data_IF_101167560381
#
_entry.id   IF_101167560381
#
_cell.length_a   1.000
_cell.length_b   1.000
_cell.length_c   1.000
_cell.angle_alpha   90.00
_cell.angle_beta   90.00
_cell.angle_gamma   90.00
#
_symmetry.space_group_name_H-M   'P 1'
#
loop_
_entity.id
_entity.type
_entity.pdbx_description
1 polymer ?
#
# COMPACT_ATOMS: atom_id res chain seq x y z
N UNK A 1 31.20 49.35 4.49
CA UNK A 1 29.92 50.23 5.34
C UNK A 1 28.73 48.95 5.61
N UNK A 2 28.53 49.43 6.84
CA UNK A 2 27.87 48.40 8.09
C UNK A 2 26.47 48.25 7.74
N UNK A 3 25.52 46.78 8.41
CA UNK A 3 26.11 46.23 9.14
C UNK A 3 25.05 44.80 9.10
N UNK A 4 25.85 43.90 10.19
CA UNK A 4 25.07 42.69 10.38
C UNK A 4 23.60 43.02 11.19
N UNK A 5 22.33 42.29 11.52
CA UNK A 5 21.98 41.65 12.59
C UNK A 5 21.97 40.43 12.88
N UNK A 6 21.88 40.20 14.20
CA UNK A 6 21.93 39.34 14.60
C UNK A 6 20.63 38.96 16.26
N UNK A 7 20.43 38.05 16.59
CA UNK A 7 19.45 37.69 17.65
C UNK A 7 18.56 37.40 17.26
N UNK A 8 18.00 36.22 17.93
CA UNK A 8 16.80 35.63 18.76
C UNK A 8 16.70 34.21 19.79
N UNK A 9 16.89 34.25 20.21
CA UNK A 9 17.11 33.40 22.04
C UNK A 9 16.09 32.62 22.17
N UNK A 10 15.83 31.55 22.13
CA UNK A 10 14.52 30.55 22.48
C UNK A 10 14.96 29.85 24.10
N UNK A 11 14.08 30.39 24.85
CA UNK A 11 13.84 30.24 26.33
C UNK A 11 13.57 28.92 26.53
N UNK A 12 14.24 27.95 26.96
CA UNK A 12 13.90 26.73 27.58
C UNK A 12 12.92 26.16 28.86
N UNK A 13 11.72 25.90 28.75
CA UNK A 13 11.19 26.19 30.09
C UNK A 13 11.57 24.49 30.19
N UNK A 14 12.15 23.80 31.18
CA UNK A 14 11.66 22.61 31.90
C UNK A 14 10.14 22.87 32.90
N UNK A 15 9.56 22.05 32.69
CA UNK A 15 8.15 21.89 33.69
C UNK A 15 8.10 20.60 34.35
N UNK A 16 8.77 20.22 35.61
CA UNK A 16 8.94 19.36 36.46
C UNK A 16 7.98 19.11 37.17
N UNK A 17 6.83 18.06 37.43
CA UNK A 17 5.99 18.12 37.98
C UNK A 17 6.07 16.49 38.32
N UNK A 18 5.76 16.33 39.92
CA UNK A 18 6.43 15.46 40.78
C UNK A 18 5.26 14.49 40.96
N UNK A 19 5.43 13.20 41.69
CA UNK A 19 4.65 12.67 42.40
C UNK A 19 3.96 12.66 43.40
N UNK A 20 2.74 12.06 43.50
CA UNK A 20 1.29 12.23 44.02
C UNK A 20 0.90 10.99 44.59
N UNK A 21 0.73 10.37 45.77
CA UNK A 21 0.31 9.61 46.47
C UNK A 21 -0.85 8.79 45.86
N UNK A 22 -0.71 7.82 45.95
CA UNK A 22 -1.63 6.54 46.43
C UNK A 22 -2.19 6.52 47.65
N UNK A 23 -3.82 5.91 47.63
CA UNK A 23 -4.79 6.38 48.66
C UNK A 23 -5.66 4.98 48.69
N UNK A 24 -5.78 4.26 49.47
CA UNK A 24 -6.09 2.73 49.72
C UNK A 24 -7.79 2.95 50.42
N UNK A 25 -8.69 2.37 50.37
CA UNK A 25 -10.16 2.52 50.99
C UNK A 25 -9.82 1.72 52.26
N UNK A 26 -10.19 1.92 53.34
CA UNK A 26 -10.62 1.68 54.37
C UNK A 26 -12.13 0.96 54.58
N UNK A 27 -12.17 -0.39 55.55
CA UNK A 27 -13.30 -1.04 56.00
C UNK A 27 -13.80 -0.27 56.57
N UNK A 28 -15.10 -0.31 56.99
CA UNK A 28 -15.96 -0.09 58.32
C UNK A 28 -17.35 -0.93 58.40
N UNK A 29 -17.47 -2.23 59.01
CA UNK A 29 -18.49 -2.82 59.66
C UNK A 29 -19.45 -2.13 60.35
N UNK A 30 -20.51 -1.86 60.73
CA UNK A 30 -21.30 -2.76 61.85
C UNK A 30 -22.78 -2.11 61.47
N UNK A 31 -23.73 -3.53 61.70
CA UNK A 31 -24.14 -4.12 62.96
C UNK A 31 -26.18 -3.05 62.31
N UNK A 32 -26.86 -4.44 62.10
CA UNK A 32 -28.34 -4.32 62.02
C UNK A 32 -29.18 -3.40 62.92
N UNK A 33 -30.22 -2.96 62.54
CA UNK A 33 -31.26 -2.59 63.19
C UNK A 33 -32.51 -3.47 62.26
N UNK A 34 -33.59 -4.61 63.03
CA UNK A 34 -34.54 -5.02 62.46
C UNK A 34 -35.75 -4.34 63.03
N UNK A 35 -36.48 -3.96 62.31
CA UNK A 35 -37.66 -3.16 61.90
C UNK A 35 -38.69 -4.04 60.77
N UNK A 36 -39.72 -5.26 61.16
CA UNK A 36 -40.75 -5.82 60.35
C UNK A 36 -41.86 -4.95 60.06
N UNK A 37 -42.18 -4.58 58.90
CA UNK A 37 -43.58 -3.96 58.54
C UNK A 37 -43.76 -4.68 57.63
N UNK A 38 -45.30 -5.22 57.27
CA UNK A 38 -45.21 -6.49 56.37
C UNK A 38 -46.13 -5.73 55.31
N UNK A 39 -45.00 -6.21 54.08
CA UNK A 39 -45.21 -6.74 52.53
C UNK A 39 -46.72 -6.51 52.27
N UNK A 40 -47.26 -5.25 51.56
CA UNK A 40 -48.47 -5.06 50.44
C UNK A 40 -47.87 -5.92 49.56
N UNK A 41 -48.34 -7.04 48.89
CA UNK A 41 -48.49 -7.37 47.48
C UNK A 41 -48.73 -6.22 46.39
N UNK A 42 -47.96 -5.02 45.99
CA UNK A 42 -48.19 -4.08 44.67
C UNK A 42 -47.63 -5.52 43.13
N UNK A 43 -48.65 -5.91 42.45
CA UNK A 43 -48.45 -5.98 41.49
C UNK A 43 -47.87 -4.82 40.45
N UNK A 44 -46.41 -4.53 40.32
CA UNK A 44 -45.52 -4.54 39.64
C UNK A 44 -45.73 -4.48 38.24
N UNK A 45 -47.28 -3.50 37.38
CA UNK A 45 -47.07 -3.40 36.21
C UNK A 45 -45.81 -3.06 35.35
N UNK A 46 -45.17 -4.12 34.72
CA UNK A 46 -44.01 -3.66 33.98
C UNK A 46 -44.48 -2.85 32.47
N UNK A 47 -44.13 -1.57 32.65
CA UNK A 47 -44.43 -0.54 31.51
C UNK A 47 -43.64 -1.09 30.41
N UNK A 48 -44.01 -1.88 29.69
CA UNK A 48 -43.32 -1.98 28.16
C UNK A 48 -42.99 -0.45 27.79
N UNK A 49 -41.48 -0.78 27.64
CA UNK A 49 -40.46 0.44 27.11
C UNK A 49 -40.62 0.42 26.22
N UNK A 50 -41.49 1.06 25.40
CA UNK A 50 -41.54 1.00 23.87
C UNK A 50 -40.65 1.55 23.54
N UNK A 51 -39.71 0.96 22.70
CA UNK A 51 -38.54 1.07 21.53
C UNK A 51 -38.46 2.56 21.37
N UNK A 52 -37.69 3.14 21.72
CA UNK A 52 -37.14 4.62 21.53
C UNK A 52 -36.53 4.38 20.26
N UNK A 53 -36.85 4.02 18.90
CA UNK A 53 -36.19 4.53 17.58
C UNK A 53 -35.85 5.42 17.65
N UNK A 54 -34.59 5.98 17.51
CA UNK A 54 -33.98 7.35 16.62
C UNK A 54 -34.65 7.84 15.55
N UNK A 55 -35.42 9.00 15.77
CA UNK A 55 -35.85 9.63 14.50
C UNK A 55 -34.99 9.98 13.33
N UNK A 56 -34.96 9.42 12.19
CA UNK A 56 -34.22 9.84 11.37
C UNK A 56 -34.64 11.36 10.90
N UNK A 57 -33.24 12.32 11.25
CA UNK A 57 -34.14 13.72 10.80
C UNK A 57 -33.46 14.24 9.35
N UNK A 58 -32.61 13.43 8.56
CA UNK A 58 -32.27 13.78 7.44
C UNK A 58 -32.73 13.18 6.18
N UNK A 59 -33.74 12.08 6.32
CA UNK A 59 -34.02 11.22 5.17
C UNK A 59 -33.03 9.84 5.38
N UNK A 60 -33.46 8.90 4.68
CA UNK A 60 -32.74 7.65 4.62
C UNK A 60 -31.79 7.93 2.61
N UNK A 61 -30.67 7.29 3.28
CA UNK A 61 -29.89 7.37 1.97
C UNK A 61 -29.95 6.50 0.82
N UNK A 62 -30.17 6.87 -0.17
CA UNK A 62 -30.65 6.83 -1.63
C UNK A 62 -30.06 4.99 -1.60
N UNK A 63 -31.58 4.17 -2.55
CA UNK A 63 -31.00 3.28 -3.00
C UNK A 63 -30.77 2.61 -4.76
N UNK A 64 -30.58 3.73 -5.32
CA UNK A 64 -30.57 4.18 -6.56
C UNK A 64 -29.31 3.87 -7.08
N UNK A 65 -29.31 2.15 -7.78
CA UNK A 65 -27.92 1.47 -8.47
C UNK A 65 -27.38 2.82 -9.09
N UNK A 66 -25.64 3.02 -8.42
CA UNK A 66 -24.65 3.88 -9.33
C UNK A 66 -23.81 2.74 -9.90
N UNK A 67 -24.38 2.21 -10.41
CA UNK A 67 -23.15 1.51 -11.61
C UNK A 67 -22.50 2.21 -12.66
N UNK A 68 -20.91 1.71 -13.00
CA UNK A 68 -20.63 2.30 -14.03
C UNK A 68 -21.82 2.74 -15.63
N UNK A 69 -21.52 3.67 -15.57
CA UNK A 69 -22.38 3.95 -16.50
C UNK A 69 -21.91 3.51 -18.63
N UNK A 70 -20.63 3.19 -18.42
CA UNK A 70 -20.34 2.75 -19.64
C UNK A 70 -19.09 1.91 -19.28
N UNK A 71 -18.44 1.03 -20.36
CA UNK A 71 -17.64 0.49 -20.49
C UNK A 71 -16.17 1.17 -21.64
N UNK A 72 -15.32 0.80 -21.34
CA UNK A 72 -13.83 1.39 -22.59
C UNK A 72 -14.48 1.42 -23.73
N UNK A 73 -15.64 1.25 -24.60
CA UNK A 73 -15.88 0.71 -26.07
C UNK A 73 -17.12 1.03 -26.06
N UNK A 74 -17.76 1.88 -25.11
CA UNK A 74 -19.34 2.80 -25.07
C UNK A 74 -18.91 4.11 -25.63
N UNK A 75 -19.57 4.40 -26.95
CA UNK A 75 -19.68 5.90 -27.58
C UNK A 75 -19.00 6.71 -26.88
N UNK A 76 -19.55 8.11 -27.13
CA UNK A 76 -19.26 9.12 -26.52
C UNK A 76 -19.39 9.52 -25.10
N UNK A 77 -19.15 8.81 -23.92
CA UNK A 77 -19.29 9.43 -22.58
C UNK A 77 -19.45 11.11 -22.31
N UNK A 78 -20.38 11.26 -21.51
CA UNK A 78 -21.11 12.46 -21.27
C UNK A 78 -21.02 12.47 -19.57
N UNK A 79 -20.77 13.23 -18.79
CA UNK A 79 -21.10 13.58 -17.47
C UNK A 79 -22.48 13.67 -16.78
N UNK A 80 -23.22 12.74 -17.49
CA UNK A 80 -24.58 13.09 -17.08
C UNK A 80 -25.00 11.70 -16.64
N UNK A 81 -25.41 11.99 -15.45
CA UNK A 81 -26.10 10.80 -14.58
C UNK A 81 -27.58 10.58 -14.22
N UNK A 82 -28.83 10.35 -14.60
CA UNK A 82 -29.95 10.72 -14.91
C UNK A 82 -30.68 11.76 -15.22
N UNK A 83 -31.09 12.69 -13.85
CA UNK A 83 -31.35 14.32 -14.52
C UNK A 83 -29.81 15.25 -14.17
N UNK A 84 -29.14 14.55 -13.48
CA UNK A 84 -27.87 15.25 -13.29
C UNK A 84 -26.89 15.78 -14.19
N UNK A 85 -26.06 16.51 -13.80
CA UNK A 85 -25.27 16.81 -14.98
C UNK A 85 -25.58 17.54 -16.56
N UNK A 86 -24.58 17.46 -17.67
CA UNK A 86 -24.97 18.51 -18.72
C UNK A 86 -23.82 17.93 -19.69
N UNK A 87 -23.58 17.64 -20.99
CA UNK A 87 -22.83 17.64 -21.91
C UNK A 87 -21.79 18.15 -22.25
N UNK A 88 -21.03 17.87 -22.40
CA UNK A 88 -19.31 18.25 -22.91
C UNK A 88 -19.91 19.61 -23.88
N UNK A 89 -19.68 20.47 -24.18
CA UNK A 89 -19.04 21.64 -24.93
C UNK A 89 -17.79 22.19 -25.27
N UNK A 90 -17.36 21.73 -24.42
CA UNK A 90 -15.73 22.23 -24.81
C UNK A 90 -14.64 20.97 -25.46
N UNK A 91 -13.57 21.85 -25.54
CA UNK A 91 -12.35 20.18 -25.64
C UNK A 91 -12.37 19.22 -24.89
N UNK A 92 -12.34 18.11 -25.51
CA UNK A 92 -12.14 17.10 -24.91
C UNK A 92 -11.44 15.98 -24.47
N UNK A 93 -10.52 15.25 -23.84
CA UNK A 93 -10.24 14.00 -24.13
C UNK A 93 -10.51 12.66 -23.83
N UNK A 94 -11.16 12.24 -25.26
CA UNK A 94 -12.00 10.70 -24.89
C UNK A 94 -11.66 9.83 -24.50
N UNK A 95 -10.33 9.43 -24.51
CA UNK A 95 -9.61 8.01 -24.34
C UNK A 95 -9.52 8.31 -22.88
N UNK A 96 -9.54 9.23 -22.10
CA UNK A 96 -9.16 9.21 -20.80
C UNK A 96 -10.51 9.41 -20.18
N UNK A 97 -11.78 10.25 -20.47
CA UNK A 97 -12.85 9.83 -20.48
C UNK A 97 -13.45 8.44 -20.41
N UNK A 98 -13.05 8.06 -21.44
CA UNK A 98 -13.45 6.15 -21.66
C UNK A 98 -12.74 5.27 -20.47
N UNK A 99 -11.76 5.63 -20.19
CA UNK A 99 -11.23 4.95 -18.90
C UNK A 99 -11.62 5.15 -17.84
N UNK A 100 -12.54 6.50 -17.42
CA UNK A 100 -12.96 6.88 -16.56
C UNK A 100 -14.40 6.98 -15.96
N UNK A 101 -14.71 6.42 -15.99
CA UNK A 101 -16.74 6.15 -15.74
C UNK A 101 -17.41 6.73 -14.52
N UNK A 102 -16.41 6.47 -13.33
CA UNK A 102 -17.17 6.87 -12.33
C UNK A 102 -16.69 8.04 -11.61
N UNK A 103 -15.36 8.69 -12.25
CA UNK A 103 -15.19 10.33 -12.41
C UNK A 103 -15.95 11.59 -13.30
N UNK A 104 -16.23 10.36 -14.21
CA UNK A 104 -16.80 11.94 -15.23
C UNK A 104 -17.96 11.79 -14.62
N UNK A 105 -18.85 10.58 -14.17
CA UNK A 105 -20.26 10.94 -13.82
C UNK A 105 -20.34 9.92 -12.80
N UNK A 106 -19.51 10.56 -11.23
CA UNK A 106 -19.60 9.73 -10.03
C UNK A 106 -21.22 9.75 -9.65
N UNK A 107 -21.00 8.28 -8.99
CA UNK A 107 -21.99 8.11 -7.76
C UNK A 107 -22.45 8.81 -7.20
N UNK A 108 -23.82 8.71 -7.35
CA UNK A 108 -24.51 9.90 -6.67
C UNK A 108 -24.25 10.12 -5.05
N UNK A 109 -23.57 9.09 -4.45
CA UNK A 109 -23.23 9.39 -3.07
C UNK A 109 -21.64 9.70 -2.65
N UNK A 110 -21.20 10.13 -4.03
CA UNK A 110 -19.66 10.91 -3.98
C UNK A 110 -20.09 12.27 -2.91
N UNK A 111 -19.40 12.80 -2.65
CA UNK A 111 -19.47 14.31 -1.78
C UNK A 111 -18.29 14.77 -1.50
N UNK A 112 -18.50 16.08 -1.02
CA UNK A 112 -17.58 16.86 -0.56
C UNK A 112 -15.76 16.67 -1.56
N UNK A 113 -14.75 17.21 -0.63
CA UNK A 113 -13.34 17.07 -0.93
C UNK A 113 -12.68 16.04 -0.87
N UNK A 114 -11.93 14.75 -1.74
CA UNK A 114 -11.08 14.05 -1.55
C UNK A 114 -10.03 14.30 -2.63
N UNK A 115 -8.19 14.21 -1.84
CA UNK A 115 -7.63 14.32 -2.46
C UNK A 115 -7.67 13.36 -3.98
N UNK A 116 -6.94 13.34 -4.83
CA UNK A 116 -6.84 12.32 -5.98
C UNK A 116 -6.09 11.39 -5.02
N UNK A 117 -6.41 10.03 -5.39
CA UNK A 117 -5.94 8.92 -4.93
C UNK A 117 -5.33 7.84 -6.22
N UNK A 118 -5.29 8.56 -7.53
CA UNK A 118 -5.23 8.06 -8.78
C UNK A 118 -3.94 8.32 -9.25
N UNK A 119 -2.72 8.05 -9.67
CA UNK A 119 -1.76 7.62 -10.50
C UNK A 119 -1.53 6.73 -11.67
N UNK A 120 -1.78 7.34 -13.20
CA UNK A 120 -1.09 6.16 -13.64
C UNK A 120 0.29 5.92 -13.84
N UNK A 121 1.27 5.08 -14.23
CA UNK A 121 2.64 5.14 -14.53
C UNK A 121 2.71 5.59 -16.06
N UNK A 122 1.84 5.26 -16.51
CA UNK A 122 1.83 6.06 -18.49
C UNK A 122 2.00 7.56 -18.16
N UNK A 123 1.85 8.34 -16.97
CA UNK A 123 1.79 9.71 -17.17
C UNK A 123 3.20 10.40 -16.42
N UNK A 124 3.91 9.24 -15.69
CA UNK A 124 5.51 9.28 -15.34
C UNK A 124 6.42 9.64 -16.27
N UNK A 125 7.41 10.41 -15.95
CA UNK A 125 8.68 10.47 -16.82
C UNK A 125 9.05 9.23 -16.99
N UNK A 126 9.78 9.17 -18.07
CA UNK A 126 10.39 7.62 -18.23
C UNK A 126 12.15 8.01 -18.59
N UNK A 127 12.57 7.49 -17.78
CA UNK A 127 14.07 7.29 -17.97
C UNK A 127 14.86 6.29 -18.45
N UNK A 128 14.96 7.02 -19.55
CA UNK A 128 15.67 5.80 -20.66
C UNK A 128 17.00 6.50 -20.69
N UNK A 129 17.70 5.05 -20.50
CA UNK A 129 18.75 4.41 -20.50
C UNK A 129 19.14 3.46 -21.54
N UNK A 130 20.37 2.62 -21.96
CA UNK A 130 21.26 2.04 -23.07
C UNK A 130 20.84 0.55 -22.15
N UNK A 131 19.64 -0.31 -22.19
CA UNK A 131 19.86 -1.67 -21.59
C UNK A 131 18.63 -1.86 -20.70
N UNK A 132 17.89 -0.56 -20.72
CA UNK A 132 16.34 -0.17 -20.07
C UNK A 132 15.22 1.41 -19.93
N UNK A 133 14.75 1.26 -18.71
CA UNK A 133 14.17 2.33 -18.47
C UNK A 133 13.58 1.92 -17.22
N UNK A 134 13.31 3.47 -16.37
CA UNK A 134 12.56 3.56 -14.99
C UNK A 134 12.01 4.53 -14.95
N UNK A 135 10.36 4.65 -14.70
CA UNK A 135 9.25 5.71 -14.20
C UNK A 135 8.98 5.58 -12.56
N UNK A 136 8.77 6.37 -12.18
CA UNK A 136 8.12 7.07 -10.95
C UNK A 136 7.33 7.55 -10.17
N UNK A 137 6.64 7.16 -9.46
CA UNK A 137 5.85 7.75 -8.69
C UNK A 137 6.34 7.97 -7.66
N UNK A 138 5.84 9.53 -7.19
CA UNK A 138 6.49 9.97 -5.50
C UNK A 138 5.21 11.51 -5.67
N UNK A 139 5.49 11.61 -4.14
CA UNK A 139 5.01 12.72 -3.67
C UNK A 139 4.74 14.06 -4.72
N UNK A 140 5.56 13.91 -5.66
CA UNK A 140 5.24 15.26 -6.77
C UNK A 140 4.17 14.65 -7.85
N UNK A 141 4.21 13.41 -8.22
CA UNK A 141 3.10 12.79 -9.11
C UNK A 141 1.70 12.47 -8.27
N UNK A 142 1.85 11.99 -7.29
CA UNK A 142 0.54 11.81 -6.34
C UNK A 142 0.62 12.40 -4.93
N UNK A 143 0.18 13.46 -4.46
CA UNK A 143 0.76 14.50 -3.29
C UNK A 143 -0.26 13.55 -1.69
N UNK A 144 -0.73 12.58 -2.61
CA UNK A 144 -1.51 11.98 -1.37
C UNK A 144 -0.82 10.91 -0.59
N UNK A 145 0.18 10.18 -1.43
CA UNK A 145 0.66 8.86 -1.09
C UNK A 145 2.21 9.40 -0.46
N UNK A 146 2.18 9.85 0.95
CA UNK A 146 3.09 10.36 1.50
C UNK A 146 4.09 9.63 2.28
N UNK A 147 3.51 8.49 2.11
CA UNK A 147 4.28 7.04 2.84
C UNK A 147 5.06 6.50 2.28
N UNK A 148 4.73 6.00 0.81
CA UNK A 148 5.19 5.60 0.07
C UNK A 148 5.16 5.89 -1.26
N UNK A 149 6.59 5.44 -2.14
CA UNK A 149 6.26 5.96 -3.44
C UNK A 149 7.08 4.70 -4.21
N UNK A 150 7.07 5.13 -5.38
CA UNK A 150 7.00 3.33 -6.13
C UNK A 150 7.90 3.41 -7.59
N UNK A 151 8.83 2.70 -8.50
CA UNK A 151 9.63 2.73 -9.54
C UNK A 151 8.87 1.41 -10.31
N UNK A 152 8.31 1.75 -11.40
CA UNK A 152 8.32 0.82 -12.54
C UNK A 152 9.51 0.62 -13.14
N UNK A 153 10.26 -0.47 -13.61
CA UNK A 153 11.61 -0.99 -14.25
C UNK A 153 11.57 -1.45 -14.83
N UNK A 154 12.39 -1.72 -15.75
CA UNK A 154 12.58 -2.18 -16.90
C UNK A 154 14.00 -2.72 -17.54
N UNK A 155 14.57 -3.83 -17.54
CA UNK A 155 15.61 -4.13 -17.75
C UNK A 155 15.84 -5.19 -19.12
N UNK A 156 16.12 -4.96 -20.11
CA UNK A 156 16.49 -6.26 -21.00
C UNK A 156 17.58 -7.20 -20.61
N UNK A 157 17.21 -7.99 -21.14
CA UNK A 157 18.18 -9.19 -20.82
C UNK A 157 19.42 -9.40 -20.90
N UNK A 158 20.02 -9.34 -20.05
CA UNK A 158 21.21 -9.05 -19.67
C UNK A 158 21.80 -7.82 -18.90
N UNK A 159 20.74 -6.85 -18.87
CA UNK A 159 21.05 -5.60 -18.22
C UNK A 159 21.32 -5.52 -17.04
N UNK A 160 22.23 -4.14 -16.45
CA UNK A 160 22.04 -4.10 -15.16
C UNK A 160 22.01 -2.89 -14.72
N UNK A 161 21.14 -2.73 -13.29
CA UNK A 161 20.81 -1.65 -12.69
C UNK A 161 21.97 -1.79 -11.57
N UNK A 162 22.56 -0.70 -11.95
CA UNK A 162 24.27 -0.92 -11.30
C UNK A 162 24.10 -1.27 -9.48
N UNK A 163 24.77 -1.31 -9.02
CA UNK A 163 25.45 -1.49 -7.98
C UNK A 163 25.07 -0.40 -7.03
N UNK A 164 24.51 -0.08 -5.90
CA UNK A 164 23.64 0.50 -5.44
C UNK A 164 23.01 0.29 -3.81
N UNK A 165 22.83 1.26 -3.32
CA UNK A 165 22.16 1.42 -2.01
C UNK A 165 21.09 2.88 -1.75
N UNK A 166 19.90 3.01 -0.79
CA UNK A 166 19.41 3.53 -0.46
C UNK A 166 19.14 3.81 1.19
N UNK A 167 18.45 5.11 1.60
CA UNK A 167 18.11 5.39 3.13
C UNK A 167 16.82 4.62 3.38
N UNK A 168 15.89 4.48 2.13
CA UNK A 168 14.74 3.55 2.19
C UNK A 168 14.69 2.23 1.92
N UNK A 169 13.77 1.47 3.03
CA UNK A 169 13.42 -0.36 2.51
C UNK A 169 13.05 0.06 0.67
N UNK A 170 14.15 -1.34 0.14
CA UNK A 170 13.38 -1.33 -1.01
C UNK A 170 11.95 -2.91 -1.08
N UNK A 171 11.09 -2.93 -1.52
CA UNK A 171 10.37 -4.48 -1.92
C UNK A 171 9.66 -4.64 -3.03
N UNK A 172 10.00 -5.37 -3.67
CA UNK A 172 9.52 -5.51 -4.96
C UNK A 172 8.80 -7.02 -5.52
N UNK A 173 8.00 -6.88 -6.73
CA UNK A 173 7.57 -7.83 -7.02
C UNK A 173 7.55 -7.62 -8.82
N UNK A 174 7.98 -8.92 -9.04
CA UNK A 174 8.42 -9.35 -10.48
C UNK A 174 6.94 -9.54 -11.23
N UNK A 175 7.12 -8.35 -12.18
CA UNK A 175 5.84 -8.31 -13.13
C UNK A 175 5.91 -9.49 -14.23
N UNK A 176 7.00 -9.53 -15.18
CA UNK A 176 7.66 -10.35 -16.02
C UNK A 176 9.00 -10.77 -15.89
N UNK A 177 9.55 -11.85 -16.23
CA UNK A 177 10.53 -11.98 -17.12
C UNK A 177 11.03 -12.24 -15.72
N UNK A 178 13.02 -12.45 -15.49
CA UNK A 178 13.56 -12.65 -14.65
C UNK A 178 14.72 -12.24 -14.28
N UNK A 179 14.76 -11.62 -12.79
CA UNK A 179 15.93 -10.91 -12.58
C UNK A 179 17.24 -11.75 -11.33
N UNK A 180 17.96 -11.97 -11.82
CA UNK A 180 18.94 -12.08 -10.59
C UNK A 180 19.65 -11.03 -9.96
N UNK A 181 19.16 -11.04 -8.40
CA UNK A 181 19.41 -10.13 -7.22
C UNK A 181 20.67 -10.41 -6.26
N UNK A 182 21.59 -9.66 -5.91
CA UNK A 182 22.83 -9.36 -5.19
C UNK A 182 22.26 -8.69 -4.11
N UNK A 183 23.16 -9.04 -2.77
CA UNK A 183 23.10 -8.24 -1.99
C UNK A 183 24.60 -8.56 -0.57
N UNK A 184 24.94 -8.06 0.19
CA UNK A 184 26.04 -8.08 0.80
C UNK A 184 25.33 -7.33 2.39
N UNK A 185 25.38 -8.43 3.09
CA UNK A 185 24.75 -7.57 4.84
C UNK A 185 25.84 -7.05 5.41
N UNK A 186 25.45 -6.24 6.50
CA UNK A 186 26.55 -5.65 7.62
C UNK A 186 27.25 -6.76 8.54
N UNK A 187 27.22 -7.98 8.26
CA UNK A 187 28.18 -9.17 9.00
C UNK A 187 29.38 -9.87 7.79
N UNK A 188 28.81 -8.72 6.07
CA UNK A 188 29.61 -9.36 5.31
C UNK A 188 29.23 -10.62 4.47
N UNK A 189 27.86 -10.68 4.87
CA UNK A 189 27.53 -12.09 3.80
C UNK A 189 27.09 -12.05 2.64
N UNK A 190 27.03 -12.77 1.88
CA UNK A 190 26.72 -12.69 0.53
C UNK A 190 25.23 -13.42 0.04
N UNK A 191 24.31 -12.42 -0.41
CA UNK A 191 22.85 -13.41 -1.20
C UNK A 191 23.52 -13.29 -2.82
N UNK A 192 22.64 -14.15 -3.30
CA UNK A 192 22.21 -14.44 -4.74
C UNK A 192 21.20 -14.87 -4.71
N UNK A 193 20.28 -14.93 -5.91
CA UNK A 193 18.86 -15.03 -6.27
C UNK A 193 18.20 -14.94 -7.31
N UNK A 194 17.82 -15.44 -7.74
CA UNK A 194 17.02 -15.40 -9.19
C UNK A 194 15.58 -15.53 -9.02
N UNK A 195 14.56 -14.61 -9.11
CA UNK A 195 13.30 -14.46 -9.32
C UNK A 195 12.82 -14.29 -10.31
N UNK A 196 11.33 -14.92 -10.20
CA UNK A 196 10.90 -14.69 -11.48
C UNK A 196 9.04 -13.98 -11.44
N UNK A 197 8.40 -14.13 -12.64
CA UNK A 197 6.93 -13.70 -12.10
C UNK A 197 6.47 -13.79 -11.09
N UNK A 198 5.52 -12.58 -10.41
CA UNK A 198 5.06 -12.83 -9.00
C UNK A 198 5.96 -13.12 -7.93
N UNK A 199 7.30 -13.95 -7.85
CA UNK A 199 8.02 -13.66 -6.71
C UNK A 199 8.54 -12.29 -6.16
N UNK A 200 8.64 -12.22 -5.00
CA UNK A 200 9.37 -11.02 -4.34
C UNK A 200 11.04 -10.99 -4.02
N UNK A 201 11.36 -9.80 -3.75
CA UNK A 201 12.84 -9.34 -2.81
C UNK A 201 12.36 -8.14 -1.95
N UNK A 202 13.04 -8.21 -0.74
CA UNK A 202 13.35 -7.06 0.34
C UNK A 202 14.52 -7.12 0.65
N UNK A 203 14.74 -5.68 0.18
CA UNK A 203 16.14 -4.98 0.85
C UNK A 203 16.27 -3.67 1.81
N UNK A 204 16.39 -4.41 3.54
CA UNK A 204 16.10 -3.52 4.18
C UNK A 204 16.82 -2.16 4.15
N UNK A 205 16.89 -0.95 4.62
CA UNK A 205 17.35 0.51 4.65
C UNK A 205 19.19 0.14 4.69
N UNK A 206 20.30 0.81 3.82
CA UNK A 206 21.03 0.88 3.57
C UNK A 206 21.90 -0.70 2.65
N UNK A 207 21.09 -1.64 3.08
CA UNK A 207 21.68 -2.95 2.15
C UNK A 207 22.50 -2.94 0.96
N UNK A 208 23.48 -2.69 0.73
CA UNK A 208 23.67 -2.19 -1.04
C UNK A 208 23.73 -3.79 -1.90
N UNK A 209 22.93 -3.57 -3.21
CA UNK A 209 22.40 -4.27 -3.87
C UNK A 209 22.61 -4.75 -5.44
N UNK A 210 22.33 -5.23 -6.14
CA UNK A 210 22.37 -5.15 -7.76
C UNK A 210 21.19 -5.53 -8.25
N UNK A 211 20.10 -5.20 -9.25
CA UNK A 211 19.43 -6.24 -10.14
C UNK A 211 20.18 -6.34 -11.77
N UNK A 212 20.47 -7.98 -12.14
CA UNK A 212 20.57 -8.19 -13.43
C UNK A 212 19.82 -9.29 -14.20
N UNK A 213 18.96 -8.78 -15.14
CA UNK A 213 17.86 -9.42 -16.19
C UNK A 213 18.79 -10.32 -16.81
N UNK A 214 18.14 -11.33 -16.13
CA UNK A 214 18.95 -13.18 -16.73
C UNK A 214 18.11 -13.13 -18.27
N UNK A 215 18.91 -14.24 -18.96
CA UNK A 215 18.35 -14.91 -20.38
C UNK A 215 16.97 -15.79 -20.21
N UNK A 216 16.81 -16.19 -19.17
CA UNK A 216 15.69 -16.94 -19.10
C UNK A 216 13.92 -16.55 -19.73
N UNK A 217 14.07 -15.08 -20.08
CA UNK A 217 13.40 -14.48 -20.85
C UNK A 217 14.08 -13.74 -21.79
N UNK A 218 13.56 -13.99 -23.12
CA UNK A 218 14.31 -13.09 -24.59
C UNK A 218 14.34 -11.78 -23.89
N UNK A 219 13.12 -11.60 -23.38
CA UNK A 219 12.85 -9.72 -23.24
C UNK A 219 13.57 -9.11 -22.45
N UNK A 220 14.18 -9.64 -20.85
CA UNK A 220 14.93 -9.42 -19.52
C UNK A 220 13.81 -9.82 -19.09
N UNK A 221 13.88 -8.51 -17.99
CA UNK A 221 12.32 -8.61 -16.84
C UNK A 221 11.99 -6.87 -16.83
N UNK A 222 10.59 -7.01 -15.91
CA UNK A 222 9.79 -5.57 -15.64
C UNK A 222 9.59 -5.74 -14.12
N UNK A 223 9.55 -5.16 -13.21
CA UNK A 223 9.62 -5.38 -11.84
C UNK A 223 8.72 -3.88 -11.26
N UNK A 224 8.39 -3.86 -10.16
CA UNK A 224 7.81 -2.85 -9.91
C UNK A 224 8.56 -2.88 -8.24
N UNK A 225 9.29 -1.78 -7.87
CA UNK A 225 10.05 -1.33 -6.71
C UNK A 225 9.14 -0.30 -5.69
N UNK A 226 9.00 -0.43 -4.50
CA UNK A 226 8.01 -0.16 -3.47
C UNK A 226 8.84 0.66 -2.46
N UNK A 227 8.60 1.96 -1.90
CA UNK A 227 10.22 2.50 -1.20
C UNK A 227 8.97 2.98 0.27
N UNK A 228 9.48 2.85 1.30
CA UNK A 228 8.69 3.53 2.76
C UNK A 228 8.68 4.98 2.95
N UNK A 229 8.90 5.55 2.15
CA UNK A 229 9.10 6.86 1.69
C UNK A 229 8.47 7.81 0.41
N UNK A 230 7.09 8.21 0.72
CA UNK A 230 6.72 9.02 -0.74
C UNK A 230 7.61 10.17 -1.45
N UNK A 231 8.75 10.92 -0.47
CA UNK A 231 9.76 11.59 -1.31
C UNK A 231 10.65 11.01 -1.85
N UNK A 232 10.78 9.71 -2.01
CA UNK A 232 11.63 8.86 -2.43
C UNK A 232 12.03 9.45 -4.05
N UNK A 233 13.40 9.12 -4.64
CA UNK A 233 13.38 9.48 -6.04
C UNK A 233 14.76 8.53 -6.35
N UNK A 234 14.58 7.92 -7.58
CA UNK A 234 15.37 6.63 -8.36
C UNK A 234 16.84 7.31 -8.75
N UNK A 235 16.63 9.29 -8.99
CA UNK A 235 17.77 9.86 -8.82
C UNK A 235 18.58 9.88 -7.69
N UNK A 236 18.12 9.80 -6.21
CA UNK A 236 18.41 9.67 -5.56
C UNK A 236 19.58 8.81 -4.57
N UNK A 237 19.62 7.43 -5.22
CA UNK A 237 19.84 6.37 -5.03
C UNK A 237 21.87 6.64 -5.16
N UNK A 238 22.38 6.18 -4.24
CA UNK A 238 24.01 5.88 -4.22
C UNK A 238 24.78 4.98 -5.31
N UNK A 239 25.37 5.32 -5.97
CA UNK A 239 25.11 4.44 -6.97
C UNK A 239 27.07 4.43 -6.75
N UNK A 240 27.07 3.14 -6.91
CA UNK A 240 29.06 2.49 -6.89
C UNK A 240 29.94 3.53 -7.78
N UNK A 241 29.87 3.34 -8.41
CA UNK A 241 30.21 4.33 -9.93
C UNK A 241 30.69 5.77 -9.65
N UNK A 242 29.21 6.55 -9.45
CA UNK A 242 29.42 7.54 -9.09
C UNK A 242 30.06 8.10 -7.48
N UNK A 243 30.50 7.42 -6.58
CA UNK A 243 30.57 7.39 -5.36
C UNK A 243 32.29 7.12 -6.13
N UNK A 244 32.55 6.28 -6.34
CA UNK A 244 34.35 5.97 -7.04
C UNK A 244 34.43 7.28 -7.77
N UNK A 245 33.78 8.04 -8.76
CA UNK A 245 33.95 9.02 -9.64
C UNK A 245 34.20 10.32 -8.35
N UNK A 246 33.91 10.25 -7.25
CA UNK A 246 33.70 11.66 -5.97
C UNK A 246 34.66 11.33 -5.32
N UNK A 247 35.32 10.22 -5.06
CA UNK A 247 36.49 9.63 -4.13
C UNK A 247 37.86 10.16 -4.71
N UNK A 248 38.75 10.60 -3.82
CA UNK A 248 40.01 11.46 -4.51
C UNK A 248 41.00 9.76 -4.91
N UNK A 249 41.52 10.05 -6.00
CA UNK A 249 42.42 8.43 -6.30
C UNK A 249 43.46 7.82 -5.25
N UNK A 250 44.30 8.84 -4.70
CA UNK A 250 44.82 8.00 -3.71
C UNK A 250 44.54 7.70 -2.61
N UNK A 251 43.15 8.48 -1.85
CA UNK A 251 42.47 7.28 -1.32
C UNK A 251 41.78 5.98 -1.67
N UNK A 252 41.07 6.12 -2.91
CA UNK A 252 40.93 4.34 -3.23
C UNK A 252 42.04 3.55 -3.57
N UNK A 253 43.07 4.07 -3.75
CA UNK A 253 44.83 3.84 -3.35
C UNK A 253 44.63 2.95 -2.46
N UNK A 254 44.98 4.01 -1.08
CA UNK A 254 44.83 3.57 -0.11
C UNK A 254 43.88 2.16 0.54
N UNK A 255 42.67 2.70 0.17
CA UNK A 255 41.63 1.95 0.54
C UNK A 255 41.75 0.25 0.01
N UNK A 256 42.02 0.20 -1.37
CA UNK A 256 42.24 -1.57 -1.59
C UNK A 256 43.63 -1.93 -1.79
N UNK A 257 44.37 -1.21 -1.49
CA UNK A 257 46.03 -1.20 -1.09
C UNK A 257 46.71 -1.68 -2.74
N UNK A 258 45.75 -1.54 -3.65
CA UNK A 258 46.36 -1.95 -4.85
C UNK A 258 47.29 -1.01 -6.20
N UNK A 259 47.35 -1.20 -6.89
CA UNK A 259 48.39 -0.46 -8.02
C UNK A 259 47.46 0.63 -8.50
N UNK A 260 47.47 2.33 -8.32
CA UNK A 260 47.01 3.13 -8.73
C UNK A 260 46.43 3.12 -10.54
N UNK A 261 47.12 2.34 -10.74
CA UNK A 261 46.80 2.31 -12.73
C UNK A 261 45.11 0.86 -12.53
N UNK A 262 45.30 0.03 -11.57
CA UNK A 262 44.32 -0.91 -11.68
C UNK A 262 42.50 0.07 -11.77
N UNK A 263 42.89 0.93 -11.17
CA UNK A 263 41.39 1.56 -11.15
C UNK A 263 41.44 2.97 -12.06
N UNK A 264 42.34 3.40 -13.36
CA UNK A 264 42.63 4.19 -14.05
C UNK A 264 41.32 4.01 -15.07
N UNK A 265 40.24 3.76 -15.46
CA UNK A 265 38.84 3.28 -15.96
C UNK A 265 37.46 3.21 -15.35
N UNK A 266 37.70 3.78 -13.77
CA UNK A 266 36.36 3.91 -12.73
C UNK A 266 35.36 4.75 -14.15
N UNK A 267 34.57 4.81 -14.27
CA UNK A 267 33.79 5.84 -15.18
C UNK A 267 33.59 6.81 -14.04
N UNK A 268 33.81 8.02 -15.30
CA UNK A 268 34.02 9.83 -14.42
C UNK A 268 32.41 9.82 -14.22
N UNK A 269 30.77 9.36 -14.18
CA UNK A 269 29.93 9.49 -13.99
C UNK A 269 29.07 7.83 -13.96
N UNK A 270 27.69 8.48 -13.12
CA UNK A 270 27.06 6.78 -12.92
C UNK A 270 26.60 5.97 -14.26
N UNK A 271 26.76 4.93 -13.94
CA UNK A 271 26.32 3.65 -14.77
C UNK A 271 24.65 3.82 -14.91
N UNK A 272 23.90 3.66 -13.62
CA UNK A 272 22.64 3.78 -13.15
C UNK A 272 21.92 2.36 -14.17
N UNK A 273 21.39 2.13 -15.41
CA UNK A 273 21.33 0.96 -15.73
C UNK A 273 22.13 1.17 -17.13
N UNK A 274 22.55 -0.12 -17.44
CA UNK A 274 23.70 -0.39 -18.52
C UNK A 274 23.57 -1.85 -19.05
N UNK A 275 24.21 -2.31 -20.21
CA UNK A 275 24.17 -3.54 -21.15
C UNK A 275 25.23 -4.27 -20.22
N UNK A 276 25.03 -5.76 -20.15
CA UNK A 276 25.71 -6.46 -19.67
C UNK A 276 25.40 -8.19 -20.14
N UNK A 277 26.44 -9.25 -19.81
CA UNK A 277 26.19 -9.96 -20.45
C UNK A 277 25.45 -10.82 -19.22
N UNK A 278 24.19 -11.70 -20.12
CA UNK A 278 23.30 -12.46 -19.34
C UNK A 278 23.70 -13.91 -18.37
N UNK A 279 23.88 -13.15 -16.90
CA UNK A 279 23.89 -14.01 -15.84
C UNK A 279 23.16 -15.70 -16.13
N UNK A 280 23.95 -16.60 -15.60
CA UNK A 280 23.65 -17.87 -15.17
C UNK A 280 22.64 -17.78 -14.72
N UNK A 281 21.39 -18.52 -15.13
CA UNK A 281 20.41 -19.12 -13.63
C UNK A 281 20.73 -19.56 -12.64
N UNK A 282 21.76 -20.87 -12.67
CA UNK A 282 22.55 -21.30 -11.77
C UNK A 282 23.93 -20.63 -11.33
N UNK A 283 23.86 -19.18 -11.31
CA UNK A 283 24.94 -18.46 -10.86
C UNK A 283 25.03 -18.97 -8.64
N UNK A 284 26.40 -19.11 -8.89
CA UNK A 284 26.72 -19.60 -7.23
C UNK A 284 27.00 -17.82 -6.87
N UNK A 285 27.30 -17.29 -5.74
CA UNK A 285 27.62 -16.50 -5.52
C UNK A 285 28.64 -16.53 -4.91
N UNK A 286 29.74 -16.14 -4.83
CA UNK A 286 31.50 -15.51 -4.48
C UNK A 286 31.87 -16.77 -3.21
N UNK A 287 32.85 -17.07 -3.58
CA UNK A 287 32.81 -17.75 -1.79
C UNK A 287 33.20 -16.56 -0.39
N UNK A 288 32.29 -16.48 0.31
CA UNK A 288 32.76 -15.60 1.54
C UNK A 288 33.01 -16.31 2.90
N UNK A 289 33.68 -16.05 3.57
CA UNK A 289 34.73 -16.80 4.80
C UNK A 289 33.28 -16.24 5.80
N UNK A 290 33.23 -15.39 5.93
CA UNK A 290 31.64 -14.76 6.42
C UNK A 290 30.20 -15.69 6.54
N UNK A 291 30.27 -16.83 5.35
CA UNK A 291 29.09 -17.21 4.82
C UNK A 291 28.27 -16.81 4.22
N UNK A 292 27.00 -17.35 3.88
CA UNK A 292 25.70 -16.65 2.99
C UNK A 292 24.87 -16.38 3.68
N UNK A 293 23.85 -15.19 3.53
CA UNK A 293 22.70 -14.91 4.42
C UNK A 293 22.09 -16.12 4.66
N UNK A 294 21.83 -16.24 6.14
CA UNK A 294 20.32 -17.20 6.73
C UNK A 294 19.53 -17.59 5.74
N UNK A 295 19.14 -18.45 5.63
CA UNK A 295 17.61 -18.80 4.94
C UNK A 295 16.69 -18.09 5.75
N UNK A 296 16.40 -17.72 6.35
CA UNK A 296 14.71 -17.25 7.76
C UNK A 296 15.32 -15.43 7.32
N UNK A 297 16.31 -15.20 6.62
CA UNK A 297 16.72 -14.02 6.53
C UNK A 297 16.76 -13.65 4.96
N UNK A 298 16.44 -14.66 4.10
CA UNK A 298 16.27 -14.40 2.66
C UNK A 298 15.97 -13.11 2.17
N UNK A 299 16.61 -12.36 1.06
CA UNK A 299 16.18 -11.04 0.67
C UNK A 299 15.01 -11.47 -0.50
N UNK A 300 15.20 -12.72 -0.98
CA UNK A 300 14.24 -13.01 -2.09
C UNK A 300 12.66 -14.11 -1.33
N UNK A 301 11.61 -13.60 -1.95
CA UNK A 301 10.43 -14.64 -1.19
C UNK A 301 9.65 -15.08 -2.41
N UNK A 302 9.17 -16.60 -2.36
CA UNK A 302 8.67 -17.40 -3.81
C UNK A 302 7.34 -17.23 -3.65
N UNK A 303 6.20 -15.82 -3.71
CA UNK A 303 5.52 -15.50 -3.19
C UNK A 303 4.43 -16.37 -4.84
N UNK A 304 5.11 -16.32 -6.05
CA UNK A 304 4.72 -17.09 -7.15
C UNK A 304 4.13 -18.29 -6.51
N UNK A 305 4.76 -19.35 -5.51
CA UNK A 305 4.71 -20.33 -5.27
C UNK A 305 3.74 -20.23 -3.94
N UNK A 306 3.69 -20.06 -3.27
CA UNK A 306 2.60 -19.46 -2.14
C UNK A 306 0.94 -19.97 -2.31
N UNK A 307 0.83 -20.82 -1.35
CA UNK A 307 -0.82 -21.05 -1.75
C UNK A 307 -1.44 -19.88 -1.32
N UNK A 308 -2.43 -19.50 -2.45
CA UNK A 308 -3.60 -18.73 -2.11
C UNK A 308 -4.67 -18.67 -1.62
N UNK A 309 -5.08 -18.35 -0.54
CA UNK A 309 -6.50 -18.80 0.30
C UNK A 309 -7.55 -18.32 -0.64
N UNK A 310 -8.10 -19.24 -0.84
CA UNK A 310 -9.27 -19.41 -1.82
C UNK A 310 -10.58 -18.47 -1.30
N UNK A 311 -10.83 -17.80 -1.39
CA UNK A 311 -12.62 -16.78 -0.85
C UNK A 311 -13.58 -17.07 -2.22
N UNK A 312 -14.83 -16.57 -1.77
CA UNK A 312 -16.33 -16.39 -2.44
C UNK A 312 -16.03 -16.13 -4.00
N UNK A 313 -15.26 -14.50 -4.13
CA UNK A 313 -15.45 -14.05 -5.27
C UNK A 313 -13.55 -13.62 -5.67
N UNK A 314 -12.67 -14.68 -5.61
CA UNK A 314 -11.16 -14.76 -5.69
C UNK A 314 -10.17 -15.04 -4.74
N UNK A 315 -9.03 -14.54 -4.43
CA UNK A 315 -7.93 -14.98 -3.97
C UNK A 315 -7.45 -13.88 -3.49
N UNK A 316 -6.43 -14.55 -2.04
CA UNK A 316 -5.65 -13.52 -1.39
C UNK A 316 -4.65 -14.38 -1.25
N UNK A 317 -3.55 -13.71 -1.32
CA UNK A 317 -1.41 -14.32 -0.56
C UNK A 317 -1.74 -12.90 0.49
N UNK A 318 -1.24 -12.74 1.53
CA UNK A 318 -0.47 -12.39 2.09
C UNK A 318 0.70 -12.25 2.58
N UNK A 319 1.71 -11.43 2.46
CA UNK A 319 3.17 -11.41 3.35
C UNK A 319 3.48 -10.61 3.73
N UNK A 320 3.75 -10.74 5.25
CA UNK A 320 4.51 -9.56 6.14
C UNK A 320 5.28 -10.50 6.62
N UNK A 321 6.13 -9.89 7.90
CA UNK A 321 7.14 -9.84 8.97
C UNK A 321 7.00 -11.18 9.27
N UNK A 322 5.35 -12.39 9.02
CA UNK A 322 5.32 -13.40 9.75
C UNK A 322 5.62 -14.29 8.96
N UNK A 323 5.81 -13.98 7.85
CA UNK A 323 5.74 -15.22 6.43
C UNK A 323 7.70 -14.90 5.98
N UNK A 324 7.46 -13.67 5.58
CA UNK A 324 8.93 -12.72 5.32
C UNK A 324 9.81 -12.15 5.94
N UNK A 325 10.25 -13.14 7.13
CA UNK A 325 10.90 -12.18 8.01
C UNK A 325 11.97 -10.80 7.83
N UNK A 326 12.22 -10.63 7.26
CA UNK A 326 13.34 -9.60 6.68
C UNK A 326 12.20 -8.20 6.57
N UNK A 327 10.83 -8.61 5.49
CA UNK A 327 10.18 -7.21 5.56
C UNK A 327 9.41 -6.79 6.66
N UNK A 328 10.40 -5.93 7.36
CA UNK A 328 9.80 -5.45 8.47
C UNK A 328 9.09 -4.17 8.55
N UNK A 329 9.22 -3.68 7.56
CA UNK A 329 8.50 -2.26 6.97
C UNK A 329 7.41 -2.36 5.68
N UNK A 330 7.28 -3.63 5.21
CA UNK A 330 6.21 -3.63 3.97
C UNK A 330 5.78 -4.84 4.32
N UNK A 331 4.19 -4.51 4.05
CA UNK A 331 3.87 -5.89 3.78
C UNK A 331 2.74 -5.85 2.55
N UNK A 332 2.61 -6.65 2.40
CA UNK A 332 1.31 -6.35 0.81
C UNK A 332 0.35 -7.98 1.13
N UNK A 333 -0.35 -8.22 0.36
CA UNK A 333 -1.30 -8.41 0.11
C UNK A 333 -1.72 -8.76 -1.51
N UNK A 334 -1.63 -10.08 -2.48
CA UNK A 334 -1.90 -10.06 -3.88
C UNK A 334 -3.52 -10.36 -3.86
N UNK A 335 -4.01 -10.03 -4.04
CA UNK A 335 -5.95 -9.89 -3.84
C UNK A 335 -6.15 -10.29 -6.17
N UNK A 336 -6.85 -11.42 -6.07
CA UNK A 336 -7.99 -11.20 -7.30
C UNK A 336 -9.39 -11.20 -6.72
N UNK A 337 -9.93 -10.45 -7.43
CA UNK A 337 -11.29 -10.50 -7.83
C UNK A 337 -11.87 -10.97 -8.98
N UNK A 338 -13.07 -11.37 -8.94
CA UNK A 338 -13.42 -12.45 -9.98
C UNK A 338 -14.54 -11.53 -10.82
N UNK A 339 -14.90 -11.38 -12.04
CA UNK A 339 -16.03 -10.67 -12.38
C UNK A 339 -17.14 -10.67 -11.39
N UNK A 340 -17.63 -9.40 -11.61
CA UNK A 340 -18.70 -9.52 -10.58
C UNK A 340 -18.95 -9.60 -9.09
N UNK A 341 -18.10 -10.20 -8.61
CA UNK A 341 -17.08 -9.80 -7.34
C UNK A 341 -16.73 -8.60 -6.92
N UNK A 342 -16.35 -8.40 -5.63
CA UNK A 342 -16.12 -7.22 -4.92
C UNK A 342 -14.99 -7.49 -3.36
N UNK A 343 -13.85 -6.64 -3.08
CA UNK A 343 -12.97 -6.76 -2.35
C UNK A 343 -14.11 -6.19 -1.31
N UNK A 344 -14.56 -6.44 -0.32
CA UNK A 344 -15.50 -6.20 0.37
C UNK A 344 -15.16 -4.63 1.50
N UNK A 345 -16.41 -4.20 1.46
CA UNK A 345 -16.32 -2.78 2.58
C UNK A 345 -15.03 -3.05 3.83
N UNK A 346 -14.45 -2.47 4.09
CA UNK A 346 -13.26 -2.78 4.92
C UNK A 346 -12.42 -1.04 5.29
N UNK A 347 -11.45 -0.97 6.01
CA UNK A 347 -10.65 -0.33 6.28
C UNK A 347 -8.72 -0.92 6.94
N UNK A 348 -8.09 -0.14 6.69
CA UNK A 348 -6.92 -0.64 7.47
C UNK A 348 -6.80 0.40 8.78
N UNK A 349 -6.62 0.13 9.74
CA UNK A 349 -6.90 0.76 11.15
C UNK A 349 -5.77 1.97 11.53
N UNK A 350 -4.84 1.82 11.03
CA UNK A 350 -3.90 2.58 10.92
C UNK A 350 -1.97 3.05 10.29
N UNK A 351 -2.77 1.98 9.15
CA UNK A 351 -1.58 1.45 7.87
C UNK A 351 -1.85 2.09 6.46
N UNK A 352 -1.37 3.32 5.92
CA UNK A 352 -2.16 3.77 4.19
C UNK A 352 -2.00 2.38 3.51
N UNK A 353 -3.11 2.32 2.66
CA UNK A 353 -2.85 1.59 1.63
C UNK A 353 -2.22 2.45 0.50
N UNK A 354 -1.11 1.44 -0.74
CA UNK A 354 -0.50 1.86 -1.44
C UNK A 354 -1.03 0.84 -1.96
N UNK A 355 -1.54 0.75 -3.46
CA UNK A 355 -2.30 0.01 -4.78
C UNK A 355 -1.33 -0.38 -6.12
N UNK A 356 -1.21 -1.58 -6.39
CA UNK A 356 -0.93 -1.28 -7.93
C UNK A 356 -2.01 -1.96 -8.60
N UNK A 357 -2.39 -1.89 -10.02
CA UNK A 357 -3.44 -2.65 -10.24
C UNK A 357 -2.70 -3.73 -11.52
N UNK A 358 -2.67 -4.97 -11.73
CA UNK A 358 -1.83 -5.90 -12.46
C UNK A 358 -2.60 -5.88 -13.72
N UNK A 359 -3.75 -6.68 -13.04
CA UNK A 359 -4.77 -7.04 -14.48
C UNK A 359 -6.38 -6.27 -13.93
N UNK A 360 -7.16 -6.58 -15.18
CA UNK A 360 -8.92 -6.34 -15.38
C UNK A 360 -8.92 -4.53 -14.55
N UNK A 361 -10.00 -3.97 -14.60
CA UNK A 361 -10.58 -2.99 -14.25
C UNK A 361 -11.56 -3.13 -13.01
N UNK A 362 -11.08 -1.90 -12.11
CA UNK A 362 -11.98 -1.81 -10.99
C UNK A 362 -12.22 -0.25 -10.77
N UNK A 363 -13.48 -0.19 -9.77
CA UNK A 363 -13.86 1.19 -9.14
C UNK A 363 -13.41 0.91 -7.57
N UNK A 364 -13.04 2.02 -7.07
CA UNK A 364 -13.08 2.39 -5.42
C UNK A 364 -13.34 3.48 -5.08
N UNK A 365 -14.19 3.37 -4.03
CA UNK A 365 -14.71 4.67 -3.62
C UNK A 365 -13.85 4.64 -1.85
N UNK A 366 -13.71 5.85 -2.06
CA UNK A 366 -13.16 6.32 -0.78
C UNK A 366 -13.59 7.23 0.05
N UNK A 367 -14.17 6.40 1.39
CA UNK A 367 -14.88 7.24 2.36
C UNK A 367 -13.42 7.87 3.53
N UNK A 368 -13.66 9.44 3.02
CA UNK A 368 -12.64 10.83 3.86
C UNK A 368 -13.36 11.15 5.03
N UNK A 369 -14.39 10.43 5.87
CA UNK A 369 -14.59 10.91 6.85
C UNK A 369 -15.53 12.12 6.60
N UNK A 370 -16.57 12.80 7.40
CA UNK A 370 -17.08 13.91 8.01
C UNK A 370 -18.24 14.00 6.51
N UNK A 371 -18.55 13.12 5.72
CA UNK A 371 -19.59 12.74 4.33
C UNK A 371 -18.97 13.11 3.41
N UNK A 372 -17.30 12.75 2.86
CA UNK A 372 -17.05 12.96 1.90
C UNK A 372 -16.46 11.69 1.59
N UNK A 373 -17.19 11.44 0.32
CA UNK A 373 -16.55 10.02 -0.54
C UNK A 373 -16.82 10.40 -1.82
N UNK A 374 -15.34 9.95 -2.61
CA UNK A 374 -14.64 9.55 -4.03
C UNK A 374 -15.06 8.56 -4.36
N UNK A 375 -15.57 8.27 -5.62
CA UNK A 375 -14.63 7.19 -6.69
C UNK A 375 -13.29 7.20 -7.85
N UNK A 376 -12.80 5.99 -7.83
CA UNK A 376 -12.07 6.27 -8.94
C UNK A 376 -11.79 4.97 -9.29
N UNK A 377 -11.72 5.29 -11.07
CA UNK A 377 -11.57 4.13 -11.68
C UNK A 377 -10.47 3.54 -12.24
N UNK A 378 -9.74 2.26 -11.71
CA UNK A 378 -8.23 1.80 -12.19
C UNK A 378 -8.39 0.51 -13.13
N UNK A 379 -7.09 0.60 -13.62
CA UNK A 379 -7.22 -0.53 -14.89
C UNK A 379 -5.34 -0.41 -14.97
N UNK A 380 -4.70 -1.71 -15.33
CA UNK A 380 -3.15 -2.30 -15.24
C UNK A 380 -2.67 -0.95 -15.52
N UNK A 381 -1.54 -0.79 -14.34
CA UNK A 381 -0.57 0.10 -14.68
C UNK A 381 -0.93 1.48 -13.80
N UNK A 382 -2.23 1.21 -12.95
CA UNK A 382 -2.34 2.50 -12.01
C UNK A 382 -2.21 2.07 -10.95
N UNK A 383 -1.78 3.30 -10.26
CA UNK A 383 -1.61 3.40 -8.48
C UNK A 383 -2.90 3.78 -7.75
N UNK A 384 -3.01 2.95 -6.56
CA UNK A 384 -4.08 3.98 -5.83
C UNK A 384 -3.60 4.10 -4.49
N UNK A 385 -4.21 5.22 -3.88
CA UNK A 385 -3.55 5.49 -2.16
C UNK A 385 -4.67 5.43 -1.77
N UNK A 386 -5.25 4.85 -0.08
CA UNK A 386 -5.99 5.18 0.46
C UNK A 386 -5.56 5.39 1.83
N UNK A 387 -5.51 6.50 2.76
CA UNK A 387 -4.80 6.84 3.56
C UNK A 387 -5.64 6.00 4.80
N UNK A 388 -4.93 6.03 5.90
CA UNK A 388 -5.45 4.85 6.88
C UNK A 388 -6.26 5.99 7.69
N UNK A 389 -7.63 4.24 8.00
CA UNK A 389 -8.29 4.45 8.76
C UNK A 389 -9.62 5.17 7.41
N UNK A 390 -9.44 5.33 6.53
CA UNK A 390 -10.77 5.49 5.35
C UNK A 390 -11.01 4.15 4.87
N UNK A 391 -12.55 4.16 4.60
CA UNK A 391 -13.40 2.69 4.33
C UNK A 391 -13.39 3.33 2.67
N UNK A 392 -12.96 1.86 2.50
CA UNK A 392 -12.83 1.59 0.77
C UNK A 392 -13.58 -0.02 0.39
N UNK A 393 -13.83 -0.14 -0.43
CA UNK A 393 -14.04 -1.27 -1.36
C UNK A 393 -13.05 -1.18 -2.96
N UNK A 394 -13.29 -2.57 -3.21
CA UNK A 394 -12.65 -2.95 -4.58
C UNK A 394 -13.48 -3.25 -5.42
N UNK A 395 -14.45 -2.91 -6.27
CA UNK A 395 -14.87 -2.94 -7.04
C UNK A 395 -14.37 -4.10 -8.85
N UNK A 396 -14.67 -5.24 -9.02
CA UNK A 396 -14.47 -5.88 -10.51
C UNK A 396 -15.30 -5.11 -11.32
N UNK A 397 -15.23 -4.41 -12.29
CA UNK A 397 -15.91 -3.70 -13.01
C UNK A 397 -16.13 -4.12 -14.81
N UNK A 398 -15.09 -5.17 -14.80
CA UNK A 398 -14.50 -5.56 -15.93
C UNK A 398 -15.36 -6.79 -15.73
N UNK A 399 -15.07 -7.24 -17.38
CA UNK A 399 -15.51 -9.14 -17.71
C UNK A 399 -14.04 -10.31 -17.69
N UNK A 400 -13.21 -9.25 -17.12
CA UNK A 400 -11.84 -10.71 -16.32
C UNK A 400 -11.36 -10.30 -15.02
N UNK A 401 -10.75 -11.09 -14.16
CA UNK A 401 -10.44 -10.80 -13.26
C UNK A 401 -9.48 -9.65 -13.11
N UNK A 402 -9.62 -9.01 -11.73
CA UNK A 402 -9.02 -7.95 -11.88
C UNK A 402 -8.23 -8.86 -10.58
N UNK A 403 -6.70 -8.31 -10.57
CA UNK A 403 -5.35 -8.52 -9.73
C UNK A 403 -4.64 -7.33 -9.44
N UNK A 404 -4.86 -7.07 -8.68
CA UNK A 404 -4.00 -6.12 -7.90
C UNK A 404 -3.02 -6.58 -6.72
N UNK A 405 -2.24 -5.64 -6.11
CA UNK A 405 -1.37 -6.03 -4.83
C UNK A 405 -1.66 -4.69 -4.02
N UNK A 406 -2.18 -5.06 -2.79
CA UNK A 406 -2.32 -4.23 -1.46
C UNK A 406 -0.83 -3.94 -0.86
N UNK A 407 -0.31 -2.86 -0.27
CA UNK A 407 1.08 -2.71 -0.08
C UNK A 407 0.61 -1.55 0.71
N UNK A 408 1.05 -1.86 2.31
CA UNK A 408 1.50 -1.33 3.22
C UNK A 408 3.10 -0.94 4.00
N UNK A 409 3.12 0.26 4.66
CA UNK A 409 4.37 1.01 5.33
C UNK A 409 4.26 0.23 6.92
N UNK A 410 4.36 -0.82 7.15
CA UNK A 410 4.12 -1.69 8.21
C UNK A 410 4.52 -3.24 8.25
N UNK A 411 4.85 -3.58 9.19
CA UNK A 411 5.52 -5.27 9.41
C UNK A 411 4.60 -6.00 9.45
N UNK A 412 3.16 -5.67 9.69
CA UNK A 412 2.22 -6.96 9.71
C UNK A 412 0.72 -6.20 8.42
N UNK A 413 0.32 -7.31 7.70
CA UNK A 413 -1.39 -6.85 7.18
C UNK A 413 -2.28 -7.03 8.51
N UNK A 414 -2.97 -6.00 8.43
CA UNK A 414 -4.45 -6.14 9.22
C UNK A 414 -5.51 -4.77 8.58
N UNK A 415 -7.27 -5.50 8.63
CA UNK A 415 -7.55 -5.26 8.34
C UNK A 415 -9.05 -5.57 9.02
N UNK A 416 -9.86 -4.12 8.91
CA UNK A 416 -11.26 -4.66 9.38
C UNK A 416 -12.36 -4.39 8.45
N UNK A 417 -12.95 -5.81 8.92
CA UNK A 417 -14.43 -6.16 7.66
C UNK A 417 -15.41 -5.63 8.26
N UNK A 418 -16.40 -4.58 7.67
CA UNK A 418 -17.73 -3.84 7.83
C UNK A 418 -18.40 -4.88 8.44
N UNK A 419 -18.46 -6.14 7.19
CA UNK A 419 -19.47 -7.14 7.44
C UNK A 419 -19.25 -7.97 9.03
N UNK A 420 -18.15 -8.10 9.13
CA UNK A 420 -17.45 -9.00 10.13
C UNK A 420 -18.17 -7.80 11.71
N UNK A 421 -17.72 -6.46 11.63
CA UNK A 421 -17.64 -5.97 12.72
C UNK A 421 -19.26 -5.57 13.11
N UNK A 422 -19.99 -5.84 12.63
CA UNK A 422 -21.50 -5.78 12.14
C UNK A 422 -21.90 -6.74 12.77
N UNK A 423 -21.49 -8.09 12.35
CA UNK A 423 -21.62 -9.14 12.34
C UNK A 423 -21.45 -9.51 14.09
N UNK A 424 -20.47 -9.01 14.53
CA UNK A 424 -19.88 -9.23 16.03
C UNK A 424 -20.78 -8.13 17.31
N UNK A 425 -21.24 -6.92 16.57
CA UNK A 425 -21.26 -5.95 17.73
C UNK A 425 -22.90 -6.61 18.12
N UNK A 426 -23.73 -5.99 19.32
CA UNK A 426 -24.72 -6.30 19.60
C UNK A 426 -26.08 -6.35 18.78
N UNK A 427 -26.70 -7.19 18.57
CA UNK A 427 -27.51 -6.46 17.43
C UNK A 427 -28.89 -5.75 17.41
N UNK A 428 -29.11 -5.88 18.60
CA UNK A 428 -29.84 -4.61 19.11
C UNK A 428 -29.17 -3.12 18.88
N UNK A 429 -28.30 -2.90 18.96
CA UNK A 429 -27.21 -1.62 18.27
C UNK A 429 -26.87 -1.39 17.37
N UNK A 430 -26.71 -2.52 16.48
CA UNK A 430 -26.78 -2.30 15.21
C UNK A 430 -27.94 -1.87 14.28
N UNK A 431 -29.10 -2.90 14.39
CA UNK A 431 -30.30 -2.34 14.60
C UNK A 431 -30.93 -0.66 14.96
N UNK A 432 -30.06 -0.33 15.89
CA UNK A 432 -30.54 1.39 16.65
C UNK A 432 -29.90 2.35 15.66
N UNK A 433 -28.82 1.64 14.90
CA UNK A 433 -28.10 2.90 13.57
C UNK A 433 -28.43 2.68 12.21
N UNK A 434 -28.66 1.13 11.80
CA UNK A 434 -29.42 0.52 10.65
C UNK A 434 -30.70 0.56 10.14
N UNK A 435 -31.84 0.30 11.15
CA UNK A 435 -32.70 0.06 11.45
C UNK A 435 -33.07 -1.22 10.33
N UNK A 436 -32.13 -2.02 10.15
CA UNK A 436 -32.03 -3.62 9.53
C UNK A 436 -33.07 -4.38 10.25
N UNK A 437 -33.68 -5.16 9.20
CA UNK A 437 -34.81 -6.43 10.11
C UNK A 437 -33.66 -7.61 10.78
N UNK A 438 -34.61 -8.32 11.61
CA UNK A 438 -33.89 -9.58 11.95
C UNK A 438 -33.11 -10.14 11.01
N UNK A 439 -34.31 -10.98 10.41
CA UNK A 439 -33.61 -11.36 9.06
C UNK A 439 -32.36 -10.92 8.35
N UNK A 440 -32.31 -9.93 7.96
CA UNK A 440 -30.17 -8.96 7.63
C UNK A 440 -29.55 -9.01 8.25
N UNK A 441 -30.05 -8.63 9.85
CA UNK A 441 -29.25 -8.88 10.90
C UNK A 441 -28.39 -10.50 10.64
N UNK A 442 -29.56 -11.34 10.45
CA UNK A 442 -29.16 -12.83 10.82
C UNK A 442 -27.74 -12.52 9.41
N UNK A 443 -28.57 -12.33 8.57
CA UNK A 443 -27.02 -12.77 7.29
C UNK A 443 -26.07 -12.33 7.46
N UNK A 444 -25.64 -11.14 8.43
CA UNK A 444 -24.42 -11.06 8.39
C UNK A 444 -23.34 -12.17 8.71
N UNK A 445 -22.11 -11.73 8.21
CA UNK A 445 -21.05 -12.82 8.46
C UNK A 445 -19.90 -12.53 9.21
N UNK A 446 -20.34 -13.82 10.69
CA UNK A 446 -19.00 -13.57 11.56
C UNK A 446 -17.59 -14.00 11.49
N UNK A 447 -17.54 -14.38 10.46
CA UNK A 447 -16.20 -14.73 9.48
C UNK A 447 -15.62 -13.79 8.57
N UNK A 448 -14.74 -13.08 8.42
CA UNK A 448 -14.58 -12.26 7.42
C UNK A 448 -14.49 -12.36 6.45
N UNK A 449 -15.09 -11.89 5.27
CA UNK A 449 -16.03 -12.05 3.91
C UNK A 449 -15.15 -11.50 3.15
N UNK A 450 -13.49 -11.50 3.12
CA UNK A 450 -12.52 -10.54 2.33
C UNK A 450 -12.90 -9.93 0.64
N UNK A 451 -13.26 -11.82 -0.05
CA UNK A 451 -13.74 -11.13 -1.82
C UNK A 451 -14.83 -12.24 -2.27
N UNK A 452 -15.82 -11.27 -1.60
CA UNK A 452 -17.67 -11.54 -1.99
C UNK A 452 -17.93 -11.46 -3.53
#
# INVERSE_FOLDING_TARGET
MFPKASISNFIFLSLVLGLGARAAPASVDTAAHRSSTPATSSTATVASLSSVIPTVLSGFASTNPNGPLWSLDSGTPQPERGNLGASIIGPSNLPVEQENPDLLAPPSTDSGSVANAKWPFALSHNRMTNGGWARQENIGALPIATSMASVNMRLEAGAIRELHWHKTSEWAYVLKGYTQVTAVDTEGRNFLATVGPGDLWFFPPGIPHSLQATNQSAEGSEFILIFDDGAFSEDATFLLTDWLAHVPAEVIQKNFQANPEAFSHIPANELYIFPGTPPSPDAVAPSSPQGTVPAEFSYAFPLSTMNATQVAGGTVKIVDSTSFQIATTIAAAEVTVEPGAIRELHWHPTMDEWSFFIEGTARVTIFASQGNARTFNYQPGDIGFVPAAMGHYVENTGNTTVKYLEIFNTDKYQDISLNQWLALTPPELVKAHLQLSDETISSLKKVKPVVI
#
